data_IF_265231087152
#
_entry.id   IF_265231087152
#
_cell.length_a   1.000
_cell.length_b   1.000
_cell.length_c   1.000
_cell.angle_alpha   90.00
_cell.angle_beta   90.00
_cell.angle_gamma   90.00
#
_symmetry.space_group_name_H-M   'P 1'
#
loop_
_entity.id
_entity.type
_entity.pdbx_description
1 polymer ?
#
# COMPACT_ATOMS: atom_id res chain seq x y z
N UNK A 1 45.71 29.31 27.73
CA UNK A 1 44.52 29.78 26.31
C UNK A 1 44.83 28.88 25.76
N UNK A 2 44.01 27.89 25.57
CA UNK A 2 42.53 27.35 24.02
C UNK A 2 41.53 26.53 24.75
N UNK A 3 40.66 27.36 24.33
CA UNK A 3 39.02 26.54 24.64
C UNK A 3 38.57 26.06 23.48
N UNK A 4 38.85 24.49 23.33
CA UNK A 4 38.17 24.13 22.24
C UNK A 4 36.77 23.97 22.28
N UNK A 5 36.32 24.90 21.49
CA UNK A 5 34.83 24.85 20.95
C UNK A 5 34.53 24.04 19.94
N UNK A 6 33.60 22.94 21.23
CA UNK A 6 32.88 21.92 20.25
C UNK A 6 31.27 21.74 19.46
N UNK A 7 31.34 22.26 18.35
CA UNK A 7 30.24 22.64 17.54
C UNK A 7 29.56 21.61 17.55
N UNK A 8 28.38 21.75 17.86
CA UNK A 8 27.40 20.36 17.83
C UNK A 8 26.52 21.13 16.67
N UNK A 9 26.97 20.56 15.42
CA UNK A 9 26.26 20.39 14.24
C UNK A 9 24.85 19.92 14.64
N UNK A 10 23.74 20.32 14.85
CA UNK A 10 22.61 19.80 14.81
C UNK A 10 22.18 19.48 13.59
N UNK A 11 22.26 18.73 12.63
CA UNK A 11 21.61 18.32 11.50
C UNK A 11 20.11 18.41 11.81
N UNK A 12 19.57 19.66 10.65
CA UNK A 12 18.28 20.12 10.70
C UNK A 12 18.17 18.99 9.57
N UNK A 13 17.21 17.44 10.09
CA UNK A 13 16.38 16.83 9.27
C UNK A 13 15.95 18.00 8.91
N UNK A 14 15.39 17.75 6.84
CA UNK A 14 14.11 18.52 6.60
C UNK A 14 12.85 18.00 7.20
N UNK A 15 11.83 18.64 7.49
CA UNK A 15 10.83 18.26 7.84
C UNK A 15 10.35 17.76 6.65
N UNK A 16 10.01 16.38 6.37
CA UNK A 16 9.46 15.79 5.83
C UNK A 16 7.68 16.67 5.56
N UNK A 17 7.61 17.22 4.54
CA UNK A 17 6.28 17.82 4.32
C UNK A 17 5.54 17.04 4.18
N UNK A 18 4.19 16.93 4.61
CA UNK A 18 2.77 15.93 3.80
C UNK A 18 3.11 16.29 2.19
N UNK A 19 3.97 15.12 1.70
CA UNK A 19 3.54 15.67 -0.02
C UNK A 19 2.49 15.11 -0.30
N UNK A 20 1.31 14.92 0.51
CA UNK A 20 0.38 14.44 -0.27
C UNK A 20 -0.72 15.16 0.54
N UNK A 21 -1.18 16.05 -0.37
CA UNK A 21 -2.73 16.85 0.05
C UNK A 21 -3.83 16.57 -1.08
N UNK A 22 -4.41 15.38 -0.68
CA UNK A 22 -5.68 15.26 -0.86
C UNK A 22 -6.77 15.86 -0.07
N UNK A 23 -7.93 15.98 -1.11
CA UNK A 23 -9.03 16.58 -0.14
C UNK A 23 -9.65 14.65 -0.21
N UNK A 24 -10.91 15.21 0.90
CA UNK A 24 -11.54 13.58 1.12
C UNK A 24 -11.95 13.32 -0.06
N UNK A 25 -12.76 14.26 -1.04
CA UNK A 25 -13.10 13.50 -2.33
C UNK A 25 -12.20 13.38 -3.36
N UNK A 26 -11.18 13.39 -3.37
CA UNK A 26 -10.08 12.56 -4.23
C UNK A 26 -10.07 11.52 -3.23
N UNK A 27 -9.32 11.38 -2.60
CA UNK A 27 -9.39 10.09 -1.62
C UNK A 27 -10.87 9.19 -2.19
N UNK A 28 -11.69 9.46 -2.10
CA UNK A 28 -13.01 8.71 -2.44
C UNK A 28 -13.39 8.20 -3.86
N UNK A 29 -12.77 9.81 -4.91
CA UNK A 29 -12.32 8.95 -6.65
C UNK A 29 -11.19 8.13 -6.39
N UNK A 30 -9.98 8.26 -5.49
CA UNK A 30 -9.07 6.92 -5.82
C UNK A 30 -9.68 5.79 -5.44
N UNK A 31 -10.58 5.83 -4.01
CA UNK A 31 -10.29 4.77 -3.67
C UNK A 31 -12.09 3.80 -4.52
N UNK A 32 -12.86 4.57 -4.93
CA UNK A 32 -13.52 4.33 -6.05
C UNK A 32 -13.33 3.33 -7.45
N UNK A 33 -12.29 3.81 -7.68
CA UNK A 33 -11.41 3.78 -8.70
C UNK A 33 -10.59 2.68 -8.47
N UNK A 34 -9.99 2.32 -7.43
CA UNK A 34 -9.20 0.82 -6.94
C UNK A 34 -10.53 -0.31 -6.71
N UNK A 35 -11.38 0.16 -6.79
CA UNK A 35 -12.55 -1.01 -6.44
C UNK A 35 -12.85 -1.16 -7.71
N UNK A 36 -13.10 -0.46 -8.36
CA UNK A 36 -13.28 -0.83 -9.85
C UNK A 36 -12.49 -1.88 -10.58
N UNK A 37 -11.40 -1.40 -10.21
CA UNK A 37 -10.10 -1.89 -11.07
C UNK A 37 -9.90 -3.35 -10.55
N UNK A 38 -9.87 -3.64 -8.92
CA UNK A 38 -9.64 -4.72 -8.16
C UNK A 38 -10.88 -5.10 -7.89
N UNK A 39 -11.95 -5.35 -8.05
CA UNK A 39 -12.92 -6.08 -7.50
C UNK A 39 -14.13 -5.86 -8.77
N UNK A 40 -13.47 -5.39 -9.66
CA UNK A 40 -15.15 -5.12 -10.95
C UNK A 40 -16.42 -4.02 -10.75
N UNK A 41 -15.68 -3.34 -8.82
CA UNK A 41 -16.61 -2.71 -8.89
C UNK A 41 -17.84 -3.23 -8.44
N UNK A 42 -17.48 -4.92 -7.94
CA UNK A 42 -18.44 -5.76 -7.23
C UNK A 42 -18.42 -5.97 -5.55
N UNK A 43 -19.63 -5.93 -5.30
CA UNK A 43 -19.35 -6.45 -3.92
C UNK A 43 -19.01 -7.83 -3.27
N UNK A 44 -19.10 -8.93 -4.29
CA UNK A 44 -18.59 -10.58 -4.35
C UNK A 44 -16.46 -10.17 -4.52
N UNK A 45 -15.91 -9.51 -5.52
CA UNK A 45 -15.16 -9.00 -5.67
C UNK A 45 -14.02 -8.53 -4.49
N UNK A 46 -14.62 -8.00 -3.11
CA UNK A 46 -14.28 -7.52 -1.99
C UNK A 46 -13.92 -8.59 -0.98
N UNK A 47 -14.22 -9.44 -1.62
CA UNK A 47 -13.92 -10.95 -0.55
C UNK A 47 -13.13 -12.20 -1.57
N UNK A 48 -12.11 -12.83 -1.57
CA UNK A 48 -11.44 -13.52 -2.18
C UNK A 48 -10.73 -14.33 -1.59
N UNK A 49 -10.22 -15.67 -2.30
CA UNK A 49 -9.02 -16.52 -1.70
C UNK A 49 -8.27 -17.04 -2.62
N UNK A 50 -7.68 -16.66 -3.59
CA UNK A 50 -7.20 -17.47 -4.95
C UNK A 50 -6.52 -18.79 -4.42
N UNK A 51 -6.53 -19.48 -5.51
CA UNK A 51 -5.79 -20.93 -5.63
C UNK A 51 -4.35 -20.69 -5.55
N UNK A 52 -3.82 -21.11 -4.40
CA UNK A 52 -2.28 -21.18 -4.15
C UNK A 52 -2.09 -20.38 -3.34
N UNK A 53 -3.00 -19.64 -2.23
CA UNK A 53 -2.76 -18.48 -1.64
C UNK A 53 -3.48 -19.54 -0.17
N UNK A 54 -2.81 -18.99 1.11
CA UNK A 54 -2.89 -19.82 2.25
C UNK A 54 -3.63 -18.48 3.11
N UNK A 55 -4.34 -17.67 2.69
CA UNK A 55 -4.85 -16.18 3.68
C UNK A 55 -6.12 -15.90 2.30
N UNK A 56 -7.07 -15.19 3.12
CA UNK A 56 -8.25 -14.41 2.45
C UNK A 56 -7.65 -12.93 1.92
N UNK A 57 -8.03 -12.27 0.90
CA UNK A 57 -8.02 -11.20 0.13
C UNK A 57 -9.09 -10.18 0.73
N UNK A 58 -9.22 -9.62 1.20
CA UNK A 58 -10.53 -8.55 1.74
C UNK A 58 -9.75 -7.07 1.28
N UNK A 59 -11.62 -6.36 0.69
CA UNK A 59 -11.80 -4.61 0.49
C UNK A 59 -10.96 -4.48 -0.75
N UNK A 60 -10.99 -3.24 -1.30
CA UNK A 60 -10.40 -2.39 -2.19
C UNK A 60 -9.07 -2.42 -2.65
N UNK A 61 -8.15 -2.76 -1.27
CA UNK A 61 -6.95 -3.06 -1.15
C UNK A 61 -6.33 -4.67 -1.36
N UNK A 62 -7.15 -5.49 -1.43
CA UNK A 62 -7.13 -6.94 -1.40
C UNK A 62 -6.03 -7.11 -0.15
N UNK A 63 -6.94 -6.67 1.02
CA UNK A 63 -5.83 -6.73 2.19
C UNK A 63 -6.02 -8.22 2.92
N UNK A 64 -4.66 -8.82 3.47
CA UNK A 64 -4.12 -10.08 3.19
C UNK A 64 -5.02 -10.46 5.15
N UNK A 65 -5.41 -11.43 4.95
CA UNK A 65 -6.07 -11.92 6.11
C UNK A 65 -5.58 -13.74 6.70
N UNK A 66 -4.52 -13.82 7.41
CA UNK A 66 -4.32 -15.09 7.53
C UNK A 66 -4.92 -15.76 8.62
N UNK A 67 -5.10 -16.91 8.77
CA UNK A 67 -5.71 -18.34 9.71
C UNK A 67 -4.90 -18.19 10.97
N UNK A 68 -5.40 -18.73 12.01
CA UNK A 68 -4.91 -18.54 12.92
C UNK A 68 -3.65 -19.53 13.09
N UNK A 69 -2.37 -19.51 13.54
CA UNK A 69 -1.32 -19.50 13.57
C UNK A 69 -0.55 -19.91 12.29
N UNK A 70 -0.92 -19.32 11.22
CA UNK A 70 -0.17 -19.63 9.87
C UNK A 70 0.24 -17.85 9.53
N UNK A 71 1.50 -17.70 8.75
CA UNK A 71 1.88 -16.94 8.50
C UNK A 71 2.45 -17.18 6.96
N UNK A 72 2.41 -16.46 5.82
CA UNK A 72 3.08 -16.84 4.72
C UNK A 72 4.40 -15.41 4.50
N UNK A 73 4.74 -15.49 2.96
CA UNK A 73 5.67 -14.44 2.94
C UNK A 73 5.73 -13.09 2.98
N UNK A 74 4.41 -13.09 2.94
CA UNK A 74 3.33 -11.78 2.60
C UNK A 74 2.94 -11.09 4.20
N UNK A 75 3.42 -9.71 3.83
CA UNK A 75 2.59 -8.91 5.17
C UNK A 75 1.22 -8.90 5.74
N UNK A 76 0.61 -9.59 6.47
CA UNK A 76 -0.61 -9.12 6.82
C UNK A 76 -1.02 -8.19 7.41
N UNK A 77 -2.20 -7.70 6.20
CA UNK A 77 -2.71 -6.26 6.36
C UNK A 77 -4.32 -5.59 6.74
N UNK A 78 -5.26 -7.07 6.62
CA UNK A 78 -6.90 -6.55 7.08
C UNK A 78 -6.33 -5.84 8.49
N UNK A 79 -5.81 -6.90 9.57
CA UNK A 79 -6.07 -6.53 10.84
C UNK A 79 -5.89 -4.89 11.01
N UNK A 80 -4.96 -4.36 10.28
CA UNK A 80 -4.19 -2.94 10.35
C UNK A 80 -5.67 -1.92 9.90
N UNK A 81 -5.97 -2.12 8.58
CA UNK A 81 -6.91 -1.57 8.01
C UNK A 81 -8.20 -1.34 9.25
N UNK A 82 -8.69 -2.79 9.64
CA UNK A 82 -9.95 -2.56 10.71
C UNK A 82 -9.55 -1.80 11.69
N UNK A 83 -7.95 -1.77 12.37
CA UNK A 83 -7.82 -1.11 13.51
C UNK A 83 -7.85 0.57 12.96
N UNK A 84 -7.72 0.87 11.75
CA UNK A 84 -7.68 2.26 11.05
C UNK A 84 -9.24 2.40 11.25
N UNK A 85 -10.24 1.79 10.17
CA UNK A 85 -11.48 2.32 10.23
C UNK A 85 -12.44 2.16 11.68
N UNK A 86 -11.92 1.11 12.59
CA UNK A 86 -12.46 1.18 13.84
C UNK A 86 -12.49 2.46 15.08
N UNK A 87 -11.22 2.86 14.68
CA UNK A 87 -10.41 4.61 15.27
C UNK A 87 -10.86 5.38 14.68
N UNK A 88 -11.62 5.14 13.44
CA UNK A 88 -12.49 6.37 13.10
C UNK A 88 -14.05 6.54 13.50
N UNK A 89 -14.11 5.17 14.20
CA UNK A 89 -15.78 5.27 14.14
C UNK A 89 -17.03 4.35 13.53
N UNK A 90 -16.29 3.94 12.72
CA UNK A 90 -17.00 2.86 11.70
C UNK A 90 -17.62 1.54 12.83
N UNK A 91 -18.95 1.07 12.76
CA UNK A 91 -19.19 -0.10 13.49
C UNK A 91 -18.59 -0.99 12.82
N UNK A 92 -17.77 -2.13 13.47
CA UNK A 92 -17.56 -3.45 13.20
C UNK A 92 -18.66 -4.29 12.82
N UNK A 93 -18.94 -5.37 12.41
CA UNK A 93 -19.27 -6.46 12.10
C UNK A 93 -18.90 -7.60 13.40
N UNK A 94 -19.92 -8.66 13.58
CA UNK A 94 -20.17 -9.76 15.06
C UNK A 94 -18.69 -10.04 14.75
N UNK A 95 -18.32 -10.40 13.84
CA UNK A 95 -16.57 -11.38 13.65
C UNK A 95 -15.65 -10.06 13.55
N UNK A 96 -15.62 -9.17 13.70
CA UNK A 96 -14.41 -8.17 14.06
C UNK A 96 -14.79 -7.77 15.52
N UNK A 97 -15.32 -7.41 16.24
CA UNK A 97 -15.95 -7.45 17.44
C UNK A 97 -14.91 -7.70 18.73
N UNK A 98 -14.25 -9.24 18.43
CA UNK A 98 -13.58 -9.41 19.38
C UNK A 98 -12.14 -8.78 19.41
N UNK A 99 -11.65 -7.98 18.06
CA UNK A 99 -10.86 -7.08 17.86
C UNK A 99 -9.48 -7.39 17.03
N UNK A 100 -8.58 -6.32 17.08
CA UNK A 100 -7.73 -6.91 15.62
C UNK A 100 -6.76 -8.22 16.11
N UNK A 101 -6.60 -8.65 17.19
CA UNK A 101 -6.05 -10.16 17.43
C UNK A 101 -6.88 -11.26 16.70
N UNK A 102 -7.97 -10.78 16.42
CA UNK A 102 -8.80 -12.19 15.41
C UNK A 102 -8.50 -12.18 14.25
N UNK A 103 -7.66 -13.90 14.38
CA UNK A 103 -7.44 -14.23 13.12
C UNK A 103 -8.50 -14.50 11.88
N UNK A 104 -8.12 -14.80 10.69
CA UNK A 104 -9.09 -15.16 9.63
C UNK A 104 -10.16 -16.60 10.17
N UNK A 105 -11.37 -16.27 9.80
CA UNK A 105 -12.13 -17.24 11.15
C UNK A 105 -12.04 -18.96 10.12
N UNK A 106 -11.65 -18.61 8.88
CA UNK A 106 -11.30 -19.45 8.01
C UNK A 106 -10.34 -19.90 7.73
N UNK A 107 -9.70 -21.40 8.24
CA UNK A 107 -8.50 -22.69 8.15
C UNK A 107 -8.19 -22.65 6.70
N UNK A 108 -8.87 -22.75 5.90
CA UNK A 108 -8.87 -22.97 4.21
C UNK A 108 -9.60 -21.95 2.93
N UNK A 109 -9.46 -21.96 1.76
CA UNK A 109 -10.17 -22.06 0.92
C UNK A 109 -11.59 -22.28 0.95
N UNK A 110 -11.31 -24.09 0.98
CA UNK A 110 -12.42 -24.61 0.68
C UNK A 110 -13.77 -24.15 2.20
N UNK A 111 -13.39 -24.25 3.29
CA UNK A 111 -14.15 -23.45 4.21
C UNK A 111 -14.76 -21.75 4.09
N UNK A 112 -13.71 -21.29 3.61
CA UNK A 112 -14.06 -19.53 2.83
C UNK A 112 -15.26 -19.66 1.72
N UNK A 113 -14.96 -20.63 1.00
CA UNK A 113 -15.83 -21.15 -0.35
C UNK A 113 -17.45 -21.31 0.45
N UNK A 114 -17.43 -22.59 1.14
CA UNK A 114 -18.64 -22.59 1.66
C UNK A 114 -19.06 -21.32 2.46
N UNK A 115 -18.22 -20.46 3.03
CA UNK A 115 -19.05 -19.70 3.66
C UNK A 115 -19.27 -18.12 2.88
N UNK A 116 -19.35 -18.63 1.77
CA UNK A 116 -19.69 -17.41 0.47
C UNK A 116 -21.17 -16.62 0.72
N UNK A 117 -22.19 -17.07 1.53
CA UNK A 117 -23.42 -16.77 1.45
C UNK A 117 -23.74 -17.18 2.90
N UNK A 118 -23.18 -17.31 4.03
CA UNK A 118 -23.71 -16.98 5.36
C UNK A 118 -23.15 -15.20 5.65
N UNK A 119 -23.97 -15.71 7.44
CA UNK A 119 -24.82 -13.95 7.38
C UNK A 119 -23.36 -13.29 7.84
N UNK A 120 -22.14 -14.17 8.35
CA UNK A 120 -20.98 -13.24 8.68
C UNK A 120 -20.23 -12.83 7.65
N UNK A 121 -20.23 -13.31 6.51
CA UNK A 121 -19.26 -12.97 5.04
C UNK A 121 -20.49 -11.86 4.06
N UNK A 122 -21.88 -12.29 4.51
CA UNK A 122 -22.40 -10.74 4.15
C UNK A 122 -22.56 -9.66 4.69
N UNK A 123 -22.38 -9.54 6.30
CA UNK A 123 -22.22 -8.39 7.21
C UNK A 123 -20.26 -8.23 6.61
N UNK A 124 -19.84 -8.78 6.37
CA UNK A 124 -18.08 -8.30 6.30
C UNK A 124 -18.20 -7.48 5.07
N UNK A 125 -18.97 -7.88 3.92
CA UNK A 125 -19.26 -7.59 2.53
C UNK A 125 -19.73 -5.84 2.75
N UNK A 126 -20.35 -6.34 3.63
CA UNK A 126 -21.88 -4.54 3.89
C UNK A 126 -20.34 -3.87 4.82
N UNK A 127 -19.98 -4.30 5.68
CA UNK A 127 -18.50 -3.42 6.06
C UNK A 127 -17.58 -3.36 5.51
N UNK A 128 -17.14 -3.56 4.49
CA UNK A 128 -16.04 -3.37 3.19
C UNK A 128 -16.64 -2.84 2.14
N UNK A 129 -18.16 -2.39 1.90
CA UNK A 129 -18.60 -1.49 1.10
C UNK A 129 -18.81 -0.13 1.88
N UNK A 130 -18.89 -0.14 2.96
CA UNK A 130 -19.73 0.83 3.96
C UNK A 130 -18.40 1.38 4.14
N UNK A 131 -17.30 1.27 3.75
CA UNK A 131 -15.67 1.61 4.71
C UNK A 131 -15.36 1.82 3.40
N UNK A 132 -15.21 1.90 2.16
CA UNK A 132 -14.41 2.37 0.71
C UNK A 132 -13.56 3.38 0.81
N UNK A 133 -14.12 4.51 1.72
CA UNK A 133 -13.57 5.77 1.67
C UNK A 133 -12.81 5.64 2.23
N UNK A 134 -12.63 4.83 3.81
CA UNK A 134 -11.98 4.75 4.79
C UNK A 134 -10.18 3.88 4.51
N UNK A 135 -10.64 3.11 3.80
CA UNK A 135 -9.80 1.75 2.60
C UNK A 135 -9.27 2.45 2.25
N UNK A 136 -9.31 3.53 1.23
CA UNK A 136 -9.23 4.34 0.24
C UNK A 136 -7.67 5.63 1.27
N UNK A 137 -8.23 5.92 2.37
CA UNK A 137 -7.71 6.62 3.58
C UNK A 137 -6.45 5.80 3.84
N UNK A 138 -6.91 4.92 4.21
CA UNK A 138 -5.46 3.71 5.03
C UNK A 138 -4.56 3.25 3.99
N UNK A 139 -5.52 3.44 2.74
CA UNK A 139 -4.11 3.33 1.85
C UNK A 139 -3.45 4.23 0.89
N UNK A 140 -3.53 5.51 1.68
CA UNK A 140 -2.68 6.88 1.59
C UNK A 140 -2.05 7.23 2.41
N UNK A 141 -2.55 6.38 3.70
CA UNK A 141 -1.72 7.24 4.93
C UNK A 141 -0.58 6.03 4.71
N UNK A 142 -0.58 5.14 4.43
CA UNK A 142 0.35 3.31 4.18
C UNK A 142 1.54 4.46 2.82
N UNK A 143 0.82 5.44 1.85
CA UNK A 143 2.12 5.66 0.97
C UNK A 143 2.62 6.67 1.62
N UNK A 144 2.04 7.79 2.35
CA UNK A 144 2.42 8.44 3.50
C UNK A 144 3.45 8.19 4.27
N UNK A 145 3.29 7.25 4.63
CA UNK A 145 5.16 6.52 5.75
C UNK A 145 5.44 5.39 5.25
N UNK A 146 5.47 5.59 3.43
CA UNK A 146 6.27 4.93 2.43
C UNK A 146 7.58 5.93 2.05
N UNK A 147 7.02 6.90 1.95
CA UNK A 147 8.05 7.69 1.49
C UNK A 147 9.60 8.13 2.22
N UNK A 148 9.09 7.94 3.71
CA UNK A 148 10.15 8.26 4.73
C UNK A 148 11.68 6.95 4.68
N UNK A 149 10.87 5.54 4.37
CA UNK A 149 11.67 4.28 4.21
C UNK A 149 12.42 4.59 3.09
N UNK A 150 11.93 5.30 1.91
CA UNK A 150 12.27 4.75 0.70
C UNK A 150 13.41 5.82 0.65
N UNK A 151 13.45 6.84 1.61
CA UNK A 151 14.59 7.68 1.45
C UNK A 151 15.70 7.10 2.43
N UNK A 152 15.37 6.94 3.04
CA UNK A 152 16.25 6.28 4.21
C UNK A 152 17.09 4.94 3.78
N UNK A 153 16.68 4.39 2.23
CA UNK A 153 17.33 3.43 1.43
C UNK A 153 17.46 3.88 0.41
N UNK A 154 17.60 4.77 -0.44
CA UNK A 154 17.85 5.05 -1.27
C UNK A 154 19.37 5.60 -1.22
N UNK A 155 20.14 5.36 -1.97
CA UNK A 155 21.39 6.31 -2.01
C UNK A 155 21.75 7.49 -1.61
N UNK A 156 22.40 8.37 -1.21
CA UNK A 156 22.41 9.64 -0.83
C UNK A 156 22.34 10.35 -2.29
N UNK A 157 22.64 10.11 -3.53
CA UNK A 157 22.62 11.00 -4.39
C UNK A 157 21.34 10.99 -4.86
N UNK A 158 20.73 9.56 -5.14
CA UNK A 158 19.27 9.72 -5.21
C UNK A 158 18.02 10.06 -4.71
N UNK A 159 18.55 10.69 -3.28
CA UNK A 159 17.35 10.67 -1.99
C UNK A 159 16.69 11.65 -3.03
N UNK A 160 16.88 13.19 -3.47
CA UNK A 160 16.49 14.39 -3.56
C UNK A 160 15.53 13.75 -4.82
N UNK A 161 16.37 12.60 -6.05
CA UNK A 161 14.88 12.46 -7.10
C UNK A 161 14.19 11.61 -6.28
N UNK A 162 14.35 10.62 -5.87
CA UNK A 162 13.01 10.15 -5.10
C UNK A 162 11.89 10.67 -4.76
N UNK A 163 12.43 11.64 -3.56
CA UNK A 163 11.39 12.70 -3.01
C UNK A 163 10.92 13.50 -4.45
N UNK A 164 11.58 14.31 -5.08
CA UNK A 164 10.94 15.18 -6.45
C UNK A 164 9.91 14.19 -7.25
N UNK A 165 10.18 12.97 -7.49
CA UNK A 165 9.59 12.54 -8.66
C UNK A 165 8.13 11.58 -7.96
N UNK A 166 8.29 11.68 -6.34
CA UNK A 166 7.17 10.88 -5.35
C UNK A 166 6.54 12.31 -5.61
N UNK A 167 6.70 13.57 -5.13
CA UNK A 167 6.25 15.09 -5.02
C UNK A 167 5.25 15.31 -6.21
N UNK A 168 6.06 15.45 -7.56
CA UNK A 168 5.54 15.35 -8.18
C UNK A 168 4.29 14.44 -8.98
N UNK A 169 4.11 12.82 -8.97
CA UNK A 169 3.39 11.93 -8.83
C UNK A 169 1.95 13.00 -7.66
N UNK A 170 2.34 13.19 -6.63
CA UNK A 170 1.29 13.33 -5.52
C UNK A 170 1.03 14.41 -6.01
N UNK A 171 0.99 15.00 -6.50
CA UNK A 171 0.14 16.84 -7.08
C UNK A 171 -1.15 16.17 -7.40
N UNK A 172 -1.29 14.81 -8.35
CA UNK A 172 -2.36 15.25 -9.08
C UNK A 172 -2.96 13.40 -8.84
N UNK A 173 -4.60 13.62 -8.71
CA UNK A 173 -5.36 12.81 -8.04
C UNK A 173 -4.60 11.24 -9.37
N UNK A 174 -4.41 11.44 -10.26
CA UNK A 174 -4.11 10.38 -11.45
C UNK A 174 -2.88 9.83 -11.18
N UNK A 175 -2.05 10.87 -10.78
CA UNK A 175 -0.48 10.25 -9.90
C UNK A 175 -0.73 9.71 -8.50
N UNK A 176 -1.11 10.64 -7.86
CA UNK A 176 -1.10 9.72 -6.65
C UNK A 176 -1.93 8.23 -6.57
N UNK A 177 -2.97 8.33 -7.82
CA UNK A 177 -3.39 6.87 -7.47
C UNK A 177 -2.55 6.06 -7.83
N UNK A 178 -1.57 6.41 -9.36
CA UNK A 178 -0.72 5.36 -9.72
C UNK A 178 0.34 4.89 -8.27
N UNK A 179 0.88 6.24 -7.81
CA UNK A 179 1.61 5.72 -6.05
C UNK A 179 0.83 4.55 -5.39
N UNK A 180 -0.32 4.92 -4.95
CA UNK A 180 -1.01 4.13 -3.50
C UNK A 180 -1.03 2.59 -4.67
N UNK A 181 -1.74 2.44 -5.37
CA UNK A 181 -1.81 1.59 -6.57
C UNK A 181 -0.46 0.55 -6.32
N UNK A 182 0.71 0.88 -7.02
CA UNK A 182 1.86 0.23 -7.03
C UNK A 182 2.45 -0.04 -5.60
N UNK A 183 2.15 0.90 -4.38
CA UNK A 183 2.96 0.64 -3.34
C UNK A 183 1.92 -0.92 -2.52
N UNK A 184 0.53 -0.64 -2.74
CA UNK A 184 -0.42 -1.91 -2.32
C UNK A 184 -0.11 -2.81 -2.90
N UNK A 185 0.08 -2.94 -4.48
CA UNK A 185 0.37 -4.60 -5.08
C UNK A 185 1.55 -4.87 -5.33
N UNK A 186 3.07 -3.76 -5.33
CA UNK A 186 4.01 -3.95 -5.99
C UNK A 186 5.19 -4.01 -4.79
N UNK A 187 4.34 -3.72 -3.72
CA UNK A 187 5.42 -2.67 -2.46
C UNK A 187 6.49 -1.58 -2.66
N UNK A 188 6.89 -1.04 -1.36
CA UNK A 188 7.87 0.11 -1.27
C UNK A 188 8.77 0.16 -1.96
N UNK A 189 9.30 -1.43 -1.82
CA UNK A 189 10.88 -1.59 -2.56
C UNK A 189 12.06 -1.47 -1.76
N UNK A 190 11.51 -0.95 -0.53
CA UNK A 190 12.79 -1.69 0.17
C UNK A 190 13.15 -2.38 1.66
N UNK A 191 12.56 -3.65 1.32
CA UNK A 191 13.48 -5.19 1.85
C UNK A 191 13.96 -5.89 0.70
N UNK A 192 15.29 -5.88 1.38
CA UNK A 192 16.31 -6.55 0.81
C UNK A 192 15.98 -8.27 0.23
N UNK A 193 15.19 -8.77 1.19
CA UNK A 193 14.43 -10.16 0.69
C UNK A 193 13.73 -9.82 -0.87
N UNK A 194 13.09 -8.92 -1.25
CA UNK A 194 12.53 -8.53 -2.06
C UNK A 194 13.25 -7.92 -3.35
N UNK A 195 14.40 -8.36 -3.54
CA UNK A 195 15.62 -8.57 -4.63
C UNK A 195 15.80 -9.89 -5.18
N UNK A 196 15.99 -9.62 -6.88
CA UNK A 196 16.72 -10.85 -7.40
C UNK A 196 17.59 -10.32 -8.09
N UNK A 197 18.86 -10.68 -7.74
CA UNK A 197 19.93 -10.54 -8.43
C UNK A 197 20.85 -8.67 -7.39
N UNK A 198 20.20 -8.91 -6.27
CA UNK A 198 20.21 -6.85 -5.75
C UNK A 198 19.19 -6.66 -6.26
N UNK A 199 18.64 -6.62 -7.52
CA UNK A 199 17.78 -5.41 -7.97
C UNK A 199 16.24 -5.58 -7.18
N UNK A 200 15.76 -4.89 -6.56
CA UNK A 200 14.63 -4.46 -6.34
C UNK A 200 13.57 -4.11 -7.32
N UNK A 201 12.02 -4.41 -7.03
CA UNK A 201 11.01 -3.77 -8.15
C UNK A 201 9.88 -2.90 -7.57
N UNK A 202 10.24 -2.63 -5.98
CA UNK A 202 8.74 -1.74 -5.87
C UNK A 202 9.34 -0.11 -5.78
N UNK A 203 8.21 0.57 -5.34
CA UNK A 203 8.17 1.87 -5.75
C UNK A 203 9.39 2.51 -5.45
N UNK A 204 10.37 2.73 -4.92
CA UNK A 204 11.90 3.15 -4.69
C UNK A 204 12.61 3.12 -5.98
N UNK A 205 12.72 1.94 -6.49
CA UNK A 205 13.34 1.53 -8.08
C UNK A 205 12.50 1.93 -8.93
N UNK A 206 11.53 2.59 -9.27
CA UNK A 206 10.68 3.42 -10.38
C UNK A 206 11.04 4.75 -10.17
N UNK A 207 10.54 5.27 -8.82
CA UNK A 207 11.09 6.58 -8.95
C UNK A 207 12.73 7.04 -9.02
N UNK A 208 13.46 5.83 -8.65
CA UNK A 208 15.21 5.88 -8.77
C UNK A 208 15.49 5.95 -10.27
N UNK A 209 14.51 5.95 -11.20
CA UNK A 209 14.94 5.67 -12.86
C UNK A 209 13.94 6.76 -13.58
N UNK A 210 13.03 7.48 -12.90
CA UNK A 210 12.47 9.14 -13.49
C UNK A 210 12.94 10.19 -13.33
N UNK A 211 13.14 10.96 -14.30
CA UNK A 211 13.97 11.73 -14.01
C UNK A 211 13.35 13.11 -14.60
N UNK A 212 12.27 13.16 -15.54
CA UNK A 212 11.22 14.39 -16.09
C UNK A 212 10.87 15.39 -14.72
N UNK A 213 10.44 16.22 -15.49
CA UNK A 213 9.93 17.39 -14.65
C UNK A 213 8.65 17.78 -14.99
N UNK A 214 8.26 17.75 -15.82
CA UNK A 214 7.04 17.94 -16.31
C UNK A 214 5.60 17.10 -15.83
N UNK A 215 4.37 17.47 -14.97
CA UNK A 215 3.34 17.88 -14.34
C UNK A 215 2.62 16.26 -15.37
N UNK A 216 2.56 17.16 -16.27
CA UNK A 216 1.81 16.39 -17.74
C UNK A 216 1.96 15.09 -18.18
N UNK A 217 3.38 14.31 -18.45
CA UNK A 217 4.00 13.61 -18.65
C UNK A 217 4.55 12.75 -17.54
N UNK A 218 4.00 13.17 -15.98
CA UNK A 218 4.27 12.21 -14.79
C UNK A 218 3.89 10.76 -14.71
N UNK A 219 2.67 10.61 -15.15
CA UNK A 219 1.95 9.44 -14.66
C UNK A 219 2.54 8.08 -15.89
N UNK A 220 2.79 8.58 -17.23
CA UNK A 220 3.02 8.02 -18.23
C UNK A 220 4.36 7.29 -18.37
N UNK A 221 5.28 8.77 -17.39
CA UNK A 221 6.96 7.93 -17.55
C UNK A 221 6.80 7.44 -16.68
N UNK A 222 6.12 7.42 -15.42
CA UNK A 222 5.92 6.45 -14.67
C UNK A 222 5.42 4.63 -14.59
N UNK A 223 4.75 5.22 -15.44
CA UNK A 223 3.80 3.73 -16.43
C UNK A 223 5.13 2.85 -16.86
N UNK A 224 5.84 3.52 -17.51
CA UNK A 224 7.59 3.40 -18.56
C UNK A 224 8.40 2.95 -17.58
N UNK A 225 8.78 3.30 -16.54
CA UNK A 225 9.51 3.08 -15.41
C UNK A 225 8.98 1.74 -15.12
N UNK A 226 7.77 2.04 -14.30
CA UNK A 226 6.96 0.74 -13.60
C UNK A 226 7.27 -0.97 -14.37
N UNK A 227 6.79 -0.31 -15.82
CA UNK A 227 7.02 -1.26 -17.09
C UNK A 227 8.35 -2.39 -16.91
N UNK A 228 9.32 -1.36 -16.96
CA UNK A 228 11.07 -1.47 -17.08
C UNK A 228 11.52 -2.40 -16.02
N UNK A 229 11.00 -1.69 -15.21
CA UNK A 229 11.11 -2.20 -13.89
C UNK A 229 10.60 -3.80 -13.22
N UNK A 230 9.70 -4.25 -13.56
CA UNK A 230 8.84 -5.53 -13.65
C UNK A 230 9.21 -5.85 -14.34
N UNK A 231 9.40 -5.62 -15.50
CA UNK A 231 10.34 -6.46 -17.17
C UNK A 231 11.66 -6.92 -16.54
N UNK A 232 12.33 -6.27 -15.66
CA UNK A 232 13.58 -6.69 -14.87
C UNK A 232 13.39 -7.73 -14.03
N UNK A 233 12.43 -7.86 -13.25
CA UNK A 233 11.88 -8.45 -12.07
C UNK A 233 11.85 -9.54 -12.63
N UNK A 234 10.87 -9.88 -13.67
CA UNK A 234 10.70 -11.38 -14.68
C UNK A 234 12.02 -11.70 -14.88
N UNK A 235 13.25 -10.98 -15.54
CA UNK A 235 14.67 -11.81 -16.02
C UNK A 235 15.35 -12.47 -14.97
N UNK A 236 15.27 -11.56 -14.12
CA UNK A 236 16.41 -12.02 -12.69
C UNK A 236 15.83 -13.00 -11.71
N UNK A 237 14.01 -13.38 -12.01
CA UNK A 237 14.18 -14.52 -11.29
C UNK A 237 14.60 -16.04 -11.16
N UNK A 238 14.33 -16.44 -10.15
CA UNK A 238 15.23 -17.59 -9.65
C UNK A 238 14.30 -19.04 -10.76
#
# INVERSE_FOLDING_TARGET
MVLLLISWTIALWPHLSNAITLSHADAQRIGKKIWQNECNGTISGLTAWNQGEDFASLGIGHFIWYPKGRRGPFEESFPKVVSFISKRGAKLPTLLLRGVEQSCPWNSRAEFSRAQHTVEMNQLRQFLVDTIDLQAEFLIARLEGALPKMLAEAAPADRANVQQQFERLARTPHGCYALVDYVNFKGEGVLHTERYQGQGWGLLQVLESMHGTSDAAAVDEFSSAAKAILTRRVHNAP
#
